data_IF_537985631661
#
_entry.id   IF_537985631661
#
_cell.length_a   1.000
_cell.length_b   1.000
_cell.length_c   1.000
_cell.angle_alpha   90.00
_cell.angle_beta   90.00
_cell.angle_gamma   90.00
#
_symmetry.space_group_name_H-M   'P 1'
#
loop_
_entity.id
_entity.type
_entity.pdbx_description
1 polymer ?
#
# COMPACT_ATOMS: atom_id res chain seq x y z
N UNK A 1 -1.83 16.29 -13.53
CA UNK A 1 -2.06 15.06 -14.15
C UNK A 1 -2.62 14.33 -13.13
N UNK A 2 -4.07 13.73 -13.04
CA UNK A 2 -4.36 13.01 -11.90
C UNK A 2 -3.84 11.22 -12.26
N UNK A 3 -2.90 10.99 -11.28
CA UNK A 3 -1.96 9.88 -11.69
C UNK A 3 -3.39 8.65 -10.89
N UNK A 4 -3.69 7.42 -11.79
CA UNK A 4 -4.61 6.74 -11.52
C UNK A 4 -3.89 5.04 -10.95
N UNK A 5 -4.09 4.76 -10.33
CA UNK A 5 -3.57 2.76 -10.54
C UNK A 5 -4.16 2.51 -12.15
N UNK A 6 -3.32 1.68 -12.78
CA UNK A 6 -3.40 1.35 -14.22
C UNK A 6 -3.66 0.14 -13.99
N UNK A 7 -2.63 -0.58 -13.56
CA UNK A 7 -2.44 -2.09 -12.92
C UNK A 7 -2.34 -2.82 -11.72
N UNK A 8 -3.49 -4.13 -11.17
CA UNK A 8 -2.56 -4.39 -9.85
C UNK A 8 -2.04 -5.94 -10.34
N UNK A 9 -1.20 -6.34 -9.61
CA UNK A 9 -0.09 -7.84 -10.04
C UNK A 9 -0.51 -8.35 -8.57
N UNK A 10 -0.89 -9.60 -8.65
CA UNK A 10 -0.60 -10.46 -7.38
C UNK A 10 -0.33 -12.26 -7.64
N UNK A 11 0.37 -12.35 -7.38
CA UNK A 11 0.90 -13.72 -6.90
C UNK A 11 0.34 -15.07 -6.61
N UNK A 12 -0.09 -15.58 -7.83
CA UNK A 12 -1.00 -16.97 -7.66
C UNK A 12 -2.21 -16.68 -7.31
N UNK A 13 -3.00 -16.11 -7.46
CA UNK A 13 -4.26 -15.27 -6.81
C UNK A 13 -5.35 -15.25 -7.32
N UNK A 14 -5.56 -16.45 -7.75
CA UNK A 14 -6.91 -16.90 -8.53
C UNK A 14 -8.15 -16.47 -7.22
N UNK A 15 -7.54 -16.58 -5.85
CA UNK A 15 -8.46 -16.06 -4.70
C UNK A 15 -9.23 -14.75 -5.12
N UNK A 16 -8.14 -13.75 -5.35
CA UNK A 16 -8.85 -12.22 -5.53
C UNK A 16 -9.09 -11.95 -6.92
N UNK A 17 -9.06 -12.34 -7.82
CA UNK A 17 -9.10 -12.39 -9.46
C UNK A 17 -10.42 -13.31 -10.12
N UNK A 18 -10.98 -14.24 -9.45
CA UNK A 18 -11.49 -15.20 -9.57
C UNK A 18 -11.06 -16.47 -9.82
N UNK A 19 -11.97 -17.43 -9.90
CA UNK A 19 -11.47 -18.77 -10.22
C UNK A 19 -12.09 -19.61 -11.72
N UNK A 20 -10.64 -20.12 -12.66
CA UNK A 20 -11.04 -20.24 -13.43
C UNK A 20 -12.25 -21.72 -13.31
N UNK A 21 -13.41 -21.81 -13.92
CA UNK A 21 -14.28 -23.05 -14.49
C UNK A 21 -14.83 -23.80 -15.61
N UNK A 22 -15.05 -25.00 -16.21
CA UNK A 22 -14.71 -25.38 -17.58
C UNK A 22 -16.14 -24.32 -17.96
N UNK A 23 -16.73 -23.23 -17.47
CA UNK A 23 -17.66 -22.12 -18.21
C UNK A 23 -17.06 -20.67 -18.19
N UNK A 24 -15.37 -21.00 -17.98
CA UNK A 24 -14.93 -19.38 -17.92
C UNK A 24 -14.71 -18.81 -16.69
N UNK A 25 -13.49 -17.95 -16.69
CA UNK A 25 -13.20 -17.13 -15.87
C UNK A 25 -14.72 -16.52 -14.37
N UNK A 26 -14.70 -17.07 -13.50
CA UNK A 26 -15.94 -16.65 -12.44
C UNK A 26 -15.09 -15.53 -11.72
N UNK A 27 -15.17 -14.28 -11.90
CA UNK A 27 -14.55 -12.71 -11.36
C UNK A 27 -15.41 -13.05 -9.98
N UNK A 28 -14.23 -12.46 -8.85
CA UNK A 28 -14.45 -12.23 -7.80
C UNK A 28 -14.84 -11.05 -7.48
N UNK A 29 -16.01 -10.60 -6.53
CA UNK A 29 -16.15 -9.13 -5.92
C UNK A 29 -14.94 -8.30 -6.54
N UNK A 30 -13.81 -8.24 -5.50
CA UNK A 30 -12.62 -7.85 -5.99
C UNK A 30 -11.86 -7.54 -7.31
N UNK A 31 -12.29 -8.53 -8.21
CA UNK A 31 -11.72 -8.18 -9.78
C UNK A 31 -12.75 -7.65 -10.68
N UNK A 32 -14.47 -7.59 -10.03
CA UNK A 32 -15.06 -6.46 -10.63
C UNK A 32 -15.21 -5.29 -10.56
N UNK A 33 -14.61 -4.75 -8.66
CA UNK A 33 -14.33 -3.65 -8.47
C UNK A 33 -12.88 -2.90 -9.43
N UNK A 34 -11.87 -4.04 -9.60
CA UNK A 34 -11.10 -3.23 -10.41
C UNK A 34 -11.26 -3.27 -11.83
N UNK A 35 -12.15 -3.80 -12.39
CA UNK A 35 -13.07 -3.64 -13.77
C UNK A 35 -13.66 -2.35 -13.70
N UNK A 36 -14.35 -2.13 -12.81
CA UNK A 36 -15.55 -0.98 -12.47
C UNK A 36 -14.38 0.43 -12.26
N UNK A 37 -13.00 0.04 -11.88
CA UNK A 37 -12.43 1.60 -11.73
C UNK A 37 -11.56 1.44 -12.76
N UNK A 38 -11.32 0.72 -13.87
CA UNK A 38 -10.36 0.72 -15.25
C UNK A 38 -9.23 -0.26 -15.05
N UNK A 39 -9.01 -0.69 -13.67
CA UNK A 39 -7.60 -1.11 -12.97
C UNK A 39 -7.47 -2.53 -13.52
N UNK A 40 -6.26 -3.14 -14.65
CA UNK A 40 -5.98 -4.29 -14.99
C UNK A 40 -5.63 -4.97 -14.02
N UNK A 41 -6.14 -6.39 -13.45
CA UNK A 41 -6.18 -7.91 -12.53
C UNK A 41 -4.79 -8.02 -13.47
N UNK A 42 -3.39 -8.94 -13.25
CA UNK A 42 -2.65 -9.36 -13.72
C UNK A 42 -2.03 -10.62 -12.85
N UNK A 43 -2.20 -11.47 -12.56
CA UNK A 43 -1.88 -13.05 -12.30
C UNK A 43 -0.40 -12.98 -12.36
N UNK A 44 0.27 -13.38 -11.61
CA UNK A 44 2.22 -13.41 -12.60
C UNK A 44 1.88 -14.78 -12.17
N UNK A 45 2.63 -15.85 -13.25
CA UNK A 45 2.71 -16.90 -13.83
C UNK A 45 3.67 -17.47 -12.05
N UNK A 46 2.78 -18.95 -11.83
CA UNK A 46 3.46 -19.70 -10.99
C UNK A 46 4.89 -20.04 -11.30
N UNK A 47 5.60 -19.96 -10.06
CA UNK A 47 7.36 -20.15 -10.26
C UNK A 47 8.04 -19.27 -11.02
N UNK A 48 7.36 -18.32 -11.51
CA UNK A 48 8.38 -16.66 -12.07
C UNK A 48 8.68 -15.56 -11.28
N UNK A 49 9.43 -15.26 -10.17
CA UNK A 49 9.69 -14.60 -9.12
C UNK A 49 10.06 -13.07 -9.68
N UNK A 50 10.82 -13.40 -10.65
CA UNK A 50 11.47 -12.23 -11.74
C UNK A 50 9.99 -11.37 -12.26
N UNK A 51 9.11 -11.72 -12.33
CA UNK A 51 7.76 -10.79 -12.47
C UNK A 51 7.26 -10.02 -11.04
N UNK A 52 7.63 -10.31 -10.01
CA UNK A 52 7.25 -9.33 -8.98
C UNK A 52 8.72 -8.91 -7.84
N UNK A 53 9.33 -9.13 -8.34
CA UNK A 53 10.51 -8.95 -8.14
C UNK A 53 10.92 -7.60 -7.24
N UNK A 54 9.97 -6.34 -7.99
CA UNK A 54 9.88 -4.82 -7.28
C UNK A 54 9.15 -4.83 -6.02
N UNK A 55 7.87 -5.47 -6.15
CA UNK A 55 6.82 -5.21 -4.81
C UNK A 55 7.47 -6.52 -3.93
N UNK A 56 8.40 -7.62 -4.32
CA UNK A 56 9.13 -8.56 -3.29
C UNK A 56 10.50 -7.38 -2.35
N UNK A 57 10.93 -6.94 -3.48
CA UNK A 57 11.79 -5.73 -2.97
C UNK A 57 11.57 -4.81 -2.18
N UNK A 58 10.17 -3.94 -2.68
CA UNK A 58 9.78 -3.15 -1.53
C UNK A 58 9.26 -3.71 0.03
N UNK A 59 8.76 -4.90 -0.29
CA UNK A 59 8.19 -5.68 1.30
C UNK A 59 9.34 -5.71 2.11
N UNK A 60 10.31 -6.42 1.46
CA UNK A 60 11.57 -6.80 2.20
C UNK A 60 11.86 -5.43 2.79
N UNK A 61 12.27 -4.32 2.40
CA UNK A 61 12.74 -2.83 2.43
C UNK A 61 11.96 -2.48 3.78
N UNK A 62 10.67 -2.45 3.75
CA UNK A 62 9.51 -2.22 4.56
C UNK A 62 9.67 -2.80 6.26
N UNK A 63 9.89 -3.88 5.72
CA UNK A 63 9.71 -5.11 6.85
C UNK A 63 10.94 -4.75 7.77
N UNK A 64 12.20 -4.85 7.28
CA UNK A 64 12.94 -4.44 7.34
C UNK A 64 13.19 -2.86 8.28
N UNK A 65 12.77 -1.98 7.50
CA UNK A 65 12.15 -0.85 8.63
C UNK A 65 11.83 -0.99 9.87
N UNK A 66 10.61 -2.15 9.58
CA UNK A 66 9.81 -2.00 10.76
C UNK A 66 10.82 -2.76 12.20
N UNK A 67 11.12 -3.56 11.66
CA UNK A 67 12.19 -4.75 12.81
C UNK A 67 13.11 -3.59 13.00
N UNK A 68 13.54 -2.90 12.03
CA UNK A 68 14.85 -1.55 13.14
C UNK A 68 14.39 -0.81 13.84
N UNK A 69 13.15 0.03 13.63
CA UNK A 69 12.09 0.36 14.39
C UNK A 69 12.06 -0.31 15.84
N UNK A 70 11.54 -1.00 15.57
CA UNK A 70 11.02 -1.68 17.03
C UNK A 70 12.33 -2.45 18.00
N UNK A 71 13.63 -2.60 17.04
CA UNK A 71 15.18 -2.92 17.64
C UNK A 71 15.78 -1.74 18.43
N UNK A 72 15.09 -0.67 18.39
CA UNK A 72 15.21 0.78 18.80
C UNK A 72 14.43 1.21 20.05
N UNK A 73 13.43 0.47 19.53
CA UNK A 73 12.06 0.83 20.66
C UNK A 73 11.81 0.01 21.69
N UNK A 74 11.27 0.01 22.58
CA UNK A 74 10.62 -0.83 23.85
C UNK A 74 9.44 -1.10 23.67
N UNK A 75 8.56 -0.75 22.46
CA UNK A 75 7.33 -0.43 21.89
C UNK A 75 6.86 -2.09 22.12
N UNK A 76 5.09 -2.30 22.06
CA UNK A 76 4.73 -3.36 22.04
C UNK A 76 4.58 -3.70 20.23
N UNK A 77 4.41 -5.21 20.76
CA UNK A 77 4.60 -5.99 19.15
C UNK A 77 2.80 -5.43 18.55
N UNK A 78 2.07 -5.05 19.13
CA UNK A 78 0.26 -4.83 18.40
C UNK A 78 0.91 -3.69 17.36
N UNK A 79 1.69 -2.43 17.57
CA UNK A 79 1.75 -1.93 17.00
C UNK A 79 2.76 -2.03 15.32
N UNK A 80 2.50 -3.40 15.40
CA UNK A 80 3.65 -3.78 14.21
C UNK A 80 2.98 -2.88 13.40
N UNK A 81 1.21 -2.77 12.49
CA UNK A 81 0.64 -2.04 11.54
C UNK A 81 1.06 -0.43 11.94
N UNK A 82 0.84 0.23 12.72
CA UNK A 82 1.15 1.43 12.65
C UNK A 82 2.50 1.47 12.21
N UNK A 83 3.85 0.93 12.94
CA UNK A 83 5.01 0.94 12.70
C UNK A 83 5.39 0.53 10.66
N UNK A 84 4.69 -0.15 10.14
CA UNK A 84 4.36 -0.45 8.90
C UNK A 84 4.01 0.78 8.44
N UNK A 85 2.63 1.44 8.67
CA UNK A 85 2.20 2.84 7.86
C UNK A 85 3.89 3.66 7.65
N UNK A 86 3.88 3.97 9.19
CA UNK A 86 5.30 5.10 9.76
C UNK A 86 6.35 4.73 8.61
N UNK A 87 6.51 3.55 8.19
CA UNK A 87 7.94 2.62 7.38
C UNK A 87 7.41 3.45 6.12
N UNK A 88 6.09 3.08 5.68
CA UNK A 88 5.92 3.17 3.93
C UNK A 88 6.07 4.75 4.03
N UNK A 89 5.53 5.26 5.14
CA UNK A 89 5.58 6.85 5.07
C UNK A 89 6.77 7.69 4.38
N UNK A 90 7.84 7.23 5.58
CA UNK A 90 8.87 7.56 5.70
C UNK A 90 9.55 7.01 4.08
N UNK A 91 9.45 5.65 3.44
CA UNK A 91 9.67 5.60 2.33
C UNK A 91 9.69 6.50 1.04
N UNK A 92 8.34 6.79 1.12
CA UNK A 92 7.60 7.75 -0.12
C UNK A 92 7.82 8.94 0.04
N UNK A 93 8.80 9.63 1.48
CA UNK A 93 8.95 10.63 1.34
C UNK A 93 10.64 11.04 1.49
N UNK A 94 11.72 10.30 1.26
CA UNK A 94 12.49 9.56 0.94
C UNK A 94 13.25 9.61 -0.12
N UNK A 95 14.04 10.04 -0.68
CA UNK A 95 15.30 10.30 -1.69
C UNK A 95 15.51 8.71 -2.22
N UNK A 96 15.49 8.02 -3.47
CA UNK A 96 15.63 6.66 -3.82
C UNK A 96 16.72 6.93 -4.95
N UNK A 97 18.00 6.10 -5.56
CA UNK A 97 18.40 6.17 -6.67
C UNK A 97 17.95 5.90 -8.17
N UNK A 98 16.54 5.43 -7.95
CA UNK A 98 15.86 5.03 -9.10
C UNK A 98 14.84 6.17 -9.70
N UNK A 99 14.45 7.49 -9.00
CA UNK A 99 13.62 8.70 -9.45
C UNK A 99 15.00 9.72 -9.19
N UNK A 100 14.21 11.04 -9.96
CA UNK A 100 14.90 12.30 -9.54
C UNK A 100 13.44 12.83 -8.24
N UNK A 101 14.72 12.89 -7.18
CA UNK A 101 13.63 13.55 -5.77
C UNK A 101 12.78 12.55 -5.17
N UNK A 102 11.74 12.72 -4.47
CA UNK A 102 11.05 11.69 -3.84
C UNK A 102 10.05 11.05 -4.11
N UNK A 103 9.47 9.58 -4.03
CA UNK A 103 7.82 8.83 -4.62
C UNK A 103 7.01 9.85 -4.16
N UNK A 104 6.95 10.63 -3.17
CA UNK A 104 5.79 11.54 -3.17
C UNK A 104 5.82 13.07 -3.74
N UNK A 105 6.80 13.20 -4.03
CA UNK A 105 7.19 14.52 -4.93
C UNK A 105 6.45 13.51 -6.61
N UNK A 106 7.42 12.92 -7.10
CA UNK A 106 6.72 12.46 -8.04
C UNK A 106 5.24 12.27 -8.32
N UNK A 107 4.66 11.51 -7.07
CA UNK A 107 2.88 11.64 -7.18
C UNK A 107 2.64 12.80 -7.04
N UNK A 108 2.63 13.39 -6.41
CA UNK A 108 1.58 14.51 -5.40
C UNK A 108 2.28 15.74 -6.48
N UNK A 109 3.71 16.16 -7.21
CA UNK A 109 4.31 17.40 -8.17
C UNK A 109 4.71 17.98 -7.07
N UNK A 110 4.67 18.48 -5.63
CA UNK A 110 5.66 18.88 -4.80
C UNK A 110 6.17 18.20 -3.68
N UNK A 111 7.29 18.95 -3.24
CA UNK A 111 8.06 18.88 -1.84
C UNK A 111 6.98 18.60 -0.60
N UNK A 112 7.50 16.96 0.04
CA UNK A 112 6.55 16.71 1.16
C UNK A 112 6.94 17.81 2.49
N UNK A 113 6.37 18.57 3.04
CA UNK A 113 6.97 18.77 4.82
C UNK A 113 7.40 18.01 4.96
N UNK A 114 8.33 17.77 5.89
CA UNK A 114 8.93 17.13 7.13
C UNK A 114 9.54 17.21 8.46
N UNK A 115 8.80 18.56 8.59
CA UNK A 115 8.82 19.09 9.96
C UNK A 115 8.22 18.55 11.03
N UNK A 116 7.13 17.57 10.92
CA UNK A 116 6.48 16.71 11.74
C UNK A 116 6.90 15.20 12.04
N UNK A 117 8.29 15.53 11.36
CA UNK A 117 8.92 13.66 11.64
C UNK A 117 9.73 13.86 13.19
N UNK A 118 9.20 12.51 13.65
CA UNK A 118 10.08 12.71 15.02
C UNK A 118 10.41 10.99 14.96
N UNK A 119 11.26 10.58 16.04
CA UNK A 119 12.00 9.40 16.33
C UNK A 119 11.05 8.27 16.91
N UNK A 120 10.69 7.23 16.17
CA UNK A 120 9.89 5.94 16.63
C UNK A 120 9.61 6.14 17.90
N UNK A 121 8.78 6.09 18.75
CA UNK A 121 8.73 5.70 20.19
C UNK A 121 9.05 6.55 20.86
N UNK A 122 9.42 8.16 20.57
CA UNK A 122 9.44 9.25 21.50
C UNK A 122 8.04 9.81 22.31
N UNK A 123 8.40 10.15 23.18
CA UNK A 123 7.43 10.86 24.06
C UNK A 123 7.41 12.27 23.70
N UNK A 124 6.57 12.97 23.00
CA UNK A 124 6.04 13.96 22.40
C UNK A 124 4.75 13.70 22.77
N UNK A 125 3.89 15.08 23.34
CA UNK A 125 3.20 15.11 24.04
C UNK A 125 1.74 15.25 23.13
N UNK A 126 2.23 14.98 21.98
CA UNK A 126 1.39 14.49 20.75
C UNK A 126 1.53 13.48 20.25
N UNK A 127 1.00 11.97 20.90
CA UNK A 127 0.59 10.93 20.28
C UNK A 127 -0.16 11.32 18.85
N UNK A 128 -0.39 12.27 18.31
CA UNK A 128 -0.51 12.51 16.87
C UNK A 128 0.21 11.96 15.73
N UNK A 129 0.44 10.88 15.19
CA UNK A 129 0.39 10.24 13.97
C UNK A 129 0.66 11.18 13.43
N UNK A 130 1.52 11.32 11.86
CA UNK A 130 0.94 12.21 11.05
C UNK A 130 -0.04 11.45 10.45
N UNK A 131 -1.35 12.69 10.15
CA UNK A 131 -2.43 12.31 9.45
C UNK A 131 -2.16 11.07 7.92
N UNK A 132 -1.67 9.76 8.19
CA UNK A 132 -1.48 8.89 7.30
C UNK A 132 -2.81 8.85 6.44
N UNK A 133 -2.73 9.35 5.20
CA UNK A 133 -3.74 9.15 4.01
C UNK A 133 -3.88 7.48 4.86
N UNK A 134 -5.50 7.71 4.68
CA UNK A 134 -6.51 6.53 4.68
C UNK A 134 -5.61 5.47 3.52
N UNK A 135 -5.39 4.07 4.09
CA UNK A 135 -4.88 2.97 3.80
C UNK A 135 -5.96 2.64 2.27
N UNK A 136 -5.84 1.94 1.25
CA UNK A 136 -5.97 1.62 0.06
C UNK A 136 -7.41 1.44 0.72
N UNK A 137 -7.16 0.07 1.37
CA UNK A 137 -8.19 -0.48 2.21
C UNK A 137 -9.51 0.22 2.91
N UNK A 138 -9.32 1.01 3.44
CA UNK A 138 -9.32 1.90 3.95
C UNK A 138 -10.78 2.88 2.77
N UNK A 139 -10.06 3.30 2.17
CA UNK A 139 -10.91 4.00 0.29
C UNK A 139 -11.64 3.13 0.02
N UNK A 140 -11.04 1.91 -0.23
CA UNK A 140 -12.15 1.03 -0.56
C UNK A 140 -13.47 0.35 0.38
N UNK A 141 -12.96 0.61 1.60
CA UNK A 141 -14.53 -0.02 2.65
C UNK A 141 -15.20 1.51 2.73
N UNK A 142 -14.55 2.73 2.57
CA UNK A 142 -15.34 3.62 2.64
C UNK A 142 -16.19 3.88 1.62
N UNK A 143 -15.77 3.85 -0.07
CA UNK A 143 -15.97 3.49 -1.30
C UNK A 143 -17.57 2.52 -1.54
N UNK A 144 -17.08 1.48 -0.59
CA UNK A 144 -18.08 0.18 -0.58
C UNK A 144 -19.15 0.86 0.31
N UNK A 145 -19.10 1.35 1.45
CA UNK A 145 -20.28 2.03 2.15
C UNK A 145 -20.81 3.13 1.73
N UNK A 146 -20.24 3.96 1.30
CA UNK A 146 -20.55 4.96 0.33
C UNK A 146 -21.52 4.47 -0.63
N UNK A 147 -21.92 3.46 -1.55
CA UNK A 147 -22.24 2.32 -2.40
C UNK A 147 -23.46 2.12 -1.95
N UNK A 148 -23.49 1.42 -0.46
CA UNK A 148 -24.25 0.98 -0.01
C UNK A 148 -25.30 2.04 0.56
N UNK A 149 -24.87 3.03 0.64
CA UNK A 149 -25.39 4.74 1.26
C UNK A 149 -26.94 4.61 0.37
N UNK A 150 -26.15 4.29 -1.30
CA UNK A 150 -26.51 5.11 -2.48
C UNK A 150 -27.96 4.39 -2.44
N UNK A 151 -28.20 2.85 -2.26
CA UNK A 151 -29.19 1.99 -2.60
C UNK A 151 -30.17 1.74 -1.41
N UNK A 152 -29.89 2.20 -0.31
CA UNK A 152 -31.64 2.83 0.43
C UNK A 152 -32.01 3.93 0.24
#
# INVERSE_FOLDING_TARGET
>A
MKKDIKVVRSYRDREYFGKYSEKGQHKDHFAIYLEQCGIKAQCTTPYTPTQNGVSERKNRTLMNMVRNMFARSNLPKFLRGEALKIANYICNRSLTKAITGTPFEQWHGYKPNLNHFHVWGCDNGDRQLPDIPPSVKDLVQDHLKTINAQRT
#
